data_IF_240694050864
#
_entry.id   IF_240694050864
#
_cell.length_a   1.000
_cell.length_b   1.000
_cell.length_c   1.000
_cell.angle_alpha   90.00
_cell.angle_beta   90.00
_cell.angle_gamma   90.00
#
_symmetry.space_group_name_H-M   'P 1'
#
loop_
_entity.id
_entity.type
_entity.pdbx_description
1 polymer ?
#
# COMPACT_ATOMS: atom_id res chain seq x y z
N UNK A 1 31.08 15.20 15.24
CA UNK A 1 29.87 15.22 14.21
C UNK A 1 29.35 15.95 13.18
N UNK A 2 29.28 16.69 12.28
CA UNK A 2 29.57 17.66 11.07
C UNK A 2 28.60 18.74 11.77
N UNK A 3 29.31 19.86 11.06
CA UNK A 3 28.99 21.26 11.60
C UNK A 3 29.14 22.14 9.72
N UNK A 4 28.17 23.23 9.22
CA UNK A 4 28.34 23.84 8.64
C UNK A 4 28.70 25.23 8.93
N UNK A 5 29.60 26.31 9.03
CA UNK A 5 30.20 27.18 9.42
C UNK A 5 30.80 28.13 8.28
N UNK A 6 29.32 29.07 8.14
CA UNK A 6 29.69 29.62 6.82
C UNK A 6 29.92 31.02 7.21
N UNK A 7 30.34 32.00 6.14
CA UNK A 7 31.21 33.21 5.97
C UNK A 7 31.33 33.54 4.86
N UNK A 8 30.24 34.82 4.39
CA UNK A 8 30.47 35.56 3.44
C UNK A 8 31.90 36.36 3.49
N UNK A 9 32.66 36.59 4.31
CA UNK A 9 34.02 37.79 4.86
C UNK A 9 35.06 36.91 3.49
N UNK A 10 35.84 38.00 3.23
CA UNK A 10 37.29 37.27 2.38
C UNK A 10 38.19 36.38 3.31
N UNK A 11 38.78 35.18 2.58
CA UNK A 11 39.42 34.37 3.57
C UNK A 11 40.17 34.79 4.64
N UNK A 12 41.05 36.09 4.22
CA UNK A 12 42.28 36.42 5.28
C UNK A 12 41.42 37.04 6.28
N UNK A 13 39.92 37.38 6.39
CA UNK A 13 39.01 38.18 7.47
C UNK A 13 38.35 36.79 8.40
N UNK A 14 38.58 35.29 7.29
CA UNK A 14 38.03 34.12 8.59
C UNK A 14 38.86 33.62 9.08
N UNK A 15 39.51 33.49 10.64
CA UNK A 15 40.61 32.82 10.71
C UNK A 15 39.66 31.83 11.87
N UNK A 16 40.01 30.42 12.13
CA UNK A 16 39.59 29.56 13.21
C UNK A 16 40.93 28.67 13.52
N UNK A 17 41.05 28.98 14.86
CA UNK A 17 42.40 28.75 15.72
C UNK A 17 41.37 27.48 17.06
N UNK A 18 42.62 26.44 16.63
CA UNK A 18 41.92 25.26 17.44
C UNK A 18 42.82 24.40 17.64
N UNK A 19 42.70 23.15 18.89
CA UNK A 19 43.42 22.55 19.20
C UNK A 19 43.82 21.22 18.24
N UNK A 20 42.80 20.79 18.04
CA UNK A 20 42.52 20.02 17.15
C UNK A 20 41.20 19.94 16.44
N UNK A 21 41.27 19.33 14.61
CA UNK A 21 40.09 19.68 14.40
C UNK A 21 39.47 18.44 13.78
N UNK A 22 38.42 17.89 14.13
CA UNK A 22 37.60 16.60 13.54
C UNK A 22 36.15 17.09 12.73
N UNK A 23 36.11 16.04 11.76
CA UNK A 23 34.98 16.49 11.51
C UNK A 23 34.50 15.42 10.47
N UNK A 24 33.27 14.81 10.86
CA UNK A 24 32.28 13.78 10.11
C UNK A 24 30.91 14.51 9.70
N UNK A 25 30.65 13.93 8.48
CA UNK A 25 29.47 13.82 7.47
C UNK A 25 28.39 13.37 8.62
N UNK A 26 27.11 13.93 7.69
CA UNK A 26 25.94 13.34 8.89
C UNK A 26 24.83 12.93 7.85
N UNK A 27 25.09 11.41 7.95
CA UNK A 27 23.61 10.71 6.55
C UNK A 27 22.34 10.86 7.22
N UNK A 28 21.76 11.27 6.60
CA UNK A 28 20.97 11.60 6.95
C UNK A 28 19.57 10.18 6.37
N UNK A 29 18.68 10.35 7.58
CA UNK A 29 17.60 8.69 6.99
C UNK A 29 16.37 8.92 7.28
N UNK A 30 15.49 8.91 6.56
CA UNK A 30 14.05 8.93 6.66
C UNK A 30 13.78 7.76 6.44
N UNK A 31 12.64 6.94 6.91
CA UNK A 31 11.86 5.93 6.19
C UNK A 31 10.59 5.93 6.74
N UNK A 32 9.30 5.50 6.13
CA UNK A 32 8.45 5.29 7.03
C UNK A 32 7.79 4.18 6.19
N UNK A 33 6.81 3.58 7.07
CA UNK A 33 5.96 2.51 6.49
C UNK A 33 5.00 2.47 7.31
N UNK A 34 3.55 2.31 6.55
CA UNK A 34 2.29 2.45 6.94
C UNK A 34 1.65 1.01 6.80
N UNK A 35 1.20 0.21 7.86
CA UNK A 35 0.54 -1.08 8.12
C UNK A 35 -0.61 -0.54 8.72
N UNK A 36 -1.89 -0.74 7.67
CA UNK A 36 -3.15 -0.75 8.05
C UNK A 36 -3.82 -2.31 7.56
N UNK A 37 -3.73 -3.29 8.50
CA UNK A 37 -4.72 -4.47 8.48
C UNK A 37 -6.56 -4.48 9.17
N UNK A 38 -7.04 -3.67 7.90
CA UNK A 38 -8.43 -3.84 8.40
C UNK A 38 -9.43 -5.13 7.77
N UNK A 39 -9.92 -6.03 8.92
CA UNK A 39 -11.27 -6.50 8.46
C UNK A 39 -12.50 -5.40 8.53
N UNK A 40 -13.11 -4.27 7.75
CA UNK A 40 -13.71 -3.74 8.25
C UNK A 40 -15.11 -4.86 7.97
N UNK A 41 -15.82 -5.54 8.80
CA UNK A 41 -17.10 -5.76 8.72
C UNK A 41 -18.27 -4.62 9.81
N UNK A 42 -18.51 -3.53 9.18
CA UNK A 42 -19.43 -3.10 9.15
C UNK A 42 -20.53 -3.45 8.50
N UNK A 43 -21.65 -3.80 9.00
CA UNK A 43 -22.60 -4.29 8.52
C UNK A 43 -23.99 -3.02 7.64
N UNK A 44 -23.61 -1.82 8.06
CA UNK A 44 -23.88 -0.05 7.40
C UNK A 44 -23.21 0.47 6.51
N UNK A 45 -22.02 0.40 6.71
CA UNK A 45 -21.33 1.38 5.69
C UNK A 45 -20.98 0.34 4.30
N UNK A 46 -20.85 -1.17 4.83
CA UNK A 46 -20.64 -1.52 3.39
C UNK A 46 -21.59 -2.17 3.06
N UNK A 47 -23.00 -2.26 3.23
CA UNK A 47 -24.36 -2.79 2.62
C UNK A 47 -24.45 -0.99 1.89
N UNK A 48 -23.75 0.23 2.17
CA UNK A 48 -23.83 1.27 1.06
C UNK A 48 -23.59 1.11 0.12
N UNK A 49 -21.78 0.69 0.04
CA UNK A 49 -20.47 0.70 -0.93
C UNK A 49 -21.05 -0.51 -1.38
N UNK A 50 -21.57 -1.78 -0.63
CA UNK A 50 -21.18 -2.97 -1.36
C UNK A 50 -23.12 -3.58 -1.19
N UNK A 51 -23.75 -3.32 -2.02
CA UNK A 51 -25.59 -4.08 -1.73
C UNK A 51 -25.52 -5.87 -1.80
N UNK A 52 -24.14 -6.22 -1.78
CA UNK A 52 -24.21 -7.59 -1.85
C UNK A 52 -23.36 -8.27 -0.65
N UNK A 53 -23.27 -7.50 -0.21
CA UNK A 53 -22.94 -7.73 1.72
C UNK A 53 -21.75 -7.96 1.76
N UNK A 54 -20.70 -8.21 0.47
CA UNK A 54 -19.02 -9.21 0.84
C UNK A 54 -18.43 -8.46 0.23
N UNK A 55 -17.66 -7.74 0.92
CA UNK A 55 -16.35 -6.57 0.33
C UNK A 55 -15.30 -7.02 1.36
N UNK A 56 -14.15 -7.53 1.18
CA UNK A 56 -12.85 -7.21 1.94
C UNK A 56 -12.35 -6.13 0.91
N UNK A 57 -11.91 -5.36 1.62
CA UNK A 57 -11.16 -3.68 1.30
C UNK A 57 -9.77 -4.04 2.00
N UNK A 58 -8.57 -4.09 1.24
CA UNK A 58 -7.60 -4.12 1.72
C UNK A 58 -7.23 -1.96 2.07
N UNK A 59 -6.53 -2.19 2.81
CA UNK A 59 -5.99 -0.62 2.80
C UNK A 59 -4.33 -0.90 2.81
N UNK A 60 -3.73 0.51 1.75
CA UNK A 60 -3.17 0.16 0.44
C UNK A 60 -1.74 0.64 1.96
N UNK A 61 -0.80 0.00 1.78
CA UNK A 61 0.20 0.19 2.91
C UNK A 61 1.14 1.18 1.94
N UNK A 62 2.06 2.33 2.53
CA UNK A 62 2.02 3.21 2.12
C UNK A 62 3.60 3.52 2.38
N UNK A 63 4.42 2.94 1.97
CA UNK A 63 6.29 3.23 1.98
C UNK A 63 7.00 4.35 1.16
N UNK A 64 7.85 4.56 2.04
CA UNK A 64 8.78 5.96 1.24
C UNK A 64 10.17 5.68 2.32
N UNK A 65 11.53 5.67 1.74
CA UNK A 65 12.31 5.77 2.01
C UNK A 65 13.08 7.31 1.29
N UNK A 66 14.36 8.05 2.20
CA UNK A 66 15.07 9.03 1.23
C UNK A 66 16.07 9.05 2.54
N UNK A 67 17.48 9.21 1.77
CA UNK A 67 18.61 9.44 2.67
C UNK A 67 19.36 10.42 1.78
N UNK A 68 19.94 11.37 2.33
CA UNK A 68 21.00 12.29 1.75
C UNK A 68 22.11 12.34 2.95
N UNK A 69 23.42 13.26 2.16
CA UNK A 69 24.40 13.35 3.61
C UNK A 69 24.78 14.51 3.62
N UNK A 70 24.45 15.30 4.89
CA UNK A 70 25.11 16.92 4.65
C UNK A 70 26.58 16.43 5.40
N UNK A 71 27.25 17.40 4.29
CA UNK A 71 28.51 17.23 4.42
C UNK A 71 29.14 18.36 5.48
N UNK A 72 29.98 18.05 6.08
CA UNK A 72 30.64 18.98 7.03
C UNK A 72 31.68 19.84 6.03
N UNK A 73 31.48 21.36 6.38
CA UNK A 73 32.06 22.30 5.47
C UNK A 73 32.41 23.52 6.13
N UNK A 74 33.57 23.87 6.23
CA UNK A 74 34.02 25.29 6.73
C UNK A 74 34.05 26.44 5.49
N UNK A 75 33.52 27.57 5.00
CA UNK A 75 33.69 28.31 4.37
C UNK A 75 35.48 28.99 4.16
N UNK A 76 36.19 29.33 3.00
CA UNK A 76 37.44 29.48 3.38
C UNK A 76 37.82 30.20 4.14
N UNK A 77 38.71 30.22 4.83
CA UNK A 77 39.60 30.33 6.06
C UNK A 77 41.01 30.10 6.36
N UNK A 78 41.67 30.89 7.11
CA UNK A 78 42.55 30.40 7.49
C UNK A 78 42.98 29.41 8.83
N UNK A 79 42.68 28.00 8.71
CA UNK A 79 42.51 27.18 10.06
C UNK A 79 43.62 26.90 10.62
N UNK A 80 44.09 27.03 11.60
CA UNK A 80 45.64 26.67 12.59
C UNK A 80 45.01 25.91 13.30
N UNK A 81 45.49 24.53 13.64
CA UNK A 81 45.91 23.59 14.30
C UNK A 81 46.91 23.48 15.21
N UNK A 82 47.09 23.27 16.43
CA UNK A 82 48.21 23.42 17.51
C UNK A 82 48.56 22.00 17.70
N UNK A 83 47.60 21.13 17.64
CA UNK A 83 47.74 19.51 17.85
C UNK A 83 47.78 18.64 16.84
N UNK A 84 47.38 18.48 15.49
CA UNK A 84 47.16 17.61 14.52
C UNK A 84 47.26 18.95 13.00
N UNK A 85 47.92 17.92 12.23
CA UNK A 85 47.85 19.15 10.38
C UNK A 85 46.61 18.68 9.61
N UNK A 86 45.97 18.04 10.08
CA UNK A 86 44.89 17.64 9.42
C UNK A 86 43.62 18.93 8.76
N UNK A 87 43.97 19.99 8.81
CA UNK A 87 42.96 20.95 7.98
C UNK A 87 43.16 20.93 6.77
N UNK A 88 43.79 20.04 5.79
CA UNK A 88 43.83 20.36 4.50
C UNK A 88 42.74 19.85 3.59
N UNK A 89 42.33 18.57 4.15
CA UNK A 89 41.05 17.95 3.61
C UNK A 89 39.40 18.05 4.23
N UNK A 90 39.42 19.35 4.63
CA UNK A 90 37.93 19.77 4.98
C UNK A 90 37.24 20.31 3.58
N UNK A 91 36.06 20.04 3.21
CA UNK A 91 35.24 21.01 2.36
C UNK A 91 35.09 22.78 2.50
N UNK A 92 34.97 23.55 1.51
CA UNK A 92 34.83 24.44 1.58
C UNK A 92 33.76 25.01 0.90
N UNK A 93 32.70 23.99 0.43
CA UNK A 93 31.46 24.09 -1.03
C UNK A 93 30.38 24.42 0.66
N UNK A 94 30.83 25.10 1.00
CA UNK A 94 29.13 25.84 2.40
C UNK A 94 27.61 25.75 1.68
N UNK A 95 27.95 26.64 0.28
CA UNK A 95 26.57 26.10 -0.20
C UNK A 95 25.96 25.03 -0.75
N UNK A 96 26.44 23.99 -1.32
CA UNK A 96 26.26 22.90 -1.61
C UNK A 96 26.33 21.69 0.09
N UNK A 97 27.00 22.00 0.76
CA UNK A 97 27.23 20.91 1.83
C UNK A 97 25.79 20.78 2.92
N UNK A 98 24.63 21.04 2.96
CA UNK A 98 23.15 21.03 3.10
C UNK A 98 22.67 20.09 2.22
N UNK A 99 22.49 19.36 2.03
CA UNK A 99 21.28 18.17 1.88
C UNK A 99 20.22 18.02 2.74
N UNK A 100 19.47 18.60 2.33
CA UNK A 100 18.24 18.31 3.03
C UNK A 100 17.38 16.71 2.80
N UNK A 101 16.84 16.45 3.26
CA UNK A 101 15.86 14.95 3.13
C UNK A 101 14.34 15.24 2.27
N UNK A 102 14.72 14.97 0.99
CA UNK A 102 13.19 15.51 0.24
C UNK A 102 12.40 14.66 1.33
N UNK A 103 11.21 15.29 0.72
CA UNK A 103 9.72 14.60 0.91
C UNK A 103 9.60 13.16 0.56
N UNK A 104 9.29 12.73 1.92
CA UNK A 104 9.07 11.21 1.82
C UNK A 104 7.66 10.72 1.29
N UNK A 105 6.24 11.37 1.67
CA UNK A 105 5.22 10.99 2.05
C UNK A 105 4.70 12.11 1.00
N UNK A 106 3.65 11.51 -0.01
CA UNK A 106 2.97 11.85 -0.63
C UNK A 106 1.47 10.96 -0.27
N UNK A 107 0.61 11.99 -0.10
CA UNK A 107 -0.35 12.07 0.50
C UNK A 107 -1.78 11.63 -0.20
N UNK A 108 -1.33 12.59 -1.36
CA UNK A 108 -2.51 12.45 -2.90
C UNK A 108 -2.11 10.83 -3.25
N UNK A 109 -0.57 11.10 -3.47
CA UNK A 109 -0.91 9.43 -4.32
C UNK A 109 -1.25 8.37 -2.98
N UNK A 110 -1.12 8.28 -2.04
CA UNK A 110 -1.59 7.40 -1.05
C UNK A 110 -3.09 7.41 -1.20
N UNK A 111 -3.84 8.50 -0.85
CA UNK A 111 -5.14 8.98 -1.12
C UNK A 111 -6.18 8.14 -2.62
N UNK A 112 -4.82 8.39 -3.92
CA UNK A 112 -5.65 7.90 -5.10
C UNK A 112 -5.68 6.69 -5.23
N UNK A 113 -4.64 6.13 -4.59
CA UNK A 113 -4.02 4.91 -4.53
C UNK A 113 -5.47 4.01 -3.78
N UNK A 114 -5.70 4.30 -2.49
CA UNK A 114 -6.56 3.87 -1.73
C UNK A 114 -8.21 3.78 -2.94
N UNK A 115 -7.92 5.54 -2.87
CA UNK A 115 -9.81 5.52 -3.78
C UNK A 115 -9.64 4.43 -4.75
N UNK A 116 -8.83 4.57 -5.81
CA UNK A 116 -8.83 3.01 -6.98
C UNK A 116 -8.98 1.94 -6.39
N UNK A 117 -8.46 1.87 -5.19
CA UNK A 117 -9.08 -0.55 -4.54
C UNK A 117 -9.77 -0.43 -4.35
N UNK A 118 -10.66 1.00 -3.49
CA UNK A 118 -12.10 0.67 -2.86
C UNK A 118 -13.12 0.56 -4.37
N UNK A 119 -12.79 1.46 -5.14
CA UNK A 119 -13.48 1.65 -6.54
C UNK A 119 -13.19 -0.32 -7.29
N UNK A 120 -12.24 -0.56 -7.41
CA UNK A 120 -12.08 -2.00 -8.16
C UNK A 120 -12.60 -3.05 -6.91
N UNK A 121 -12.44 -3.23 -5.56
CA UNK A 121 -13.40 -3.90 -4.49
C UNK A 121 -14.62 -3.62 -5.26
N UNK A 122 -15.89 -2.59 -5.06
CA UNK A 122 -17.00 -2.73 -5.20
C UNK A 122 -17.53 -2.87 -6.54
N UNK A 123 -16.87 -2.55 -7.50
CA UNK A 123 -16.65 -3.10 -9.15
C UNK A 123 -16.73 -4.57 -8.81
N UNK A 124 -15.77 -5.00 -9.17
CA UNK A 124 -15.57 -6.26 -8.99
C UNK A 124 -16.59 -7.31 -7.99
N UNK A 125 -16.69 -6.57 -7.15
CA UNK A 125 -18.11 -7.73 -6.55
C UNK A 125 -18.88 -7.80 -7.24
N UNK A 126 -19.62 -6.55 -6.96
CA UNK A 126 -20.76 -6.22 -8.09
C UNK A 126 -20.88 -7.23 -8.95
N UNK A 127 -20.17 -7.31 -9.79
CA UNK A 127 -19.79 -8.07 -11.04
C UNK A 127 -19.89 -9.51 -11.26
N UNK A 128 -19.18 -10.08 -9.38
CA UNK A 128 -19.78 -11.26 -9.34
C UNK A 128 -20.90 -11.67 -8.98
N UNK A 129 -21.57 -11.17 -8.32
CA UNK A 129 -22.68 -10.65 -7.69
C UNK A 129 -23.95 -10.76 -9.08
N UNK A 130 -23.34 -10.00 -10.00
CA UNK A 130 -24.55 -10.00 -10.84
C UNK A 130 -24.57 -10.99 -12.04
N UNK A 131 -23.59 -11.39 -12.39
CA UNK A 131 -22.93 -12.75 -12.80
C UNK A 131 -23.48 -14.29 -12.12
N UNK A 132 -23.10 -14.41 -11.05
CA UNK A 132 -23.49 -15.34 -10.33
C UNK A 132 -24.80 -15.77 -9.96
N UNK A 133 -25.56 -14.67 -10.05
CA UNK A 133 -27.66 -14.41 -10.17
C UNK A 133 -27.97 -14.94 -11.28
N UNK A 134 -27.32 -14.54 -12.37
CA UNK A 134 -27.51 -14.72 -14.05
C UNK A 134 -27.43 -16.30 -14.09
N UNK A 135 -26.12 -16.53 -13.40
CA UNK A 135 -26.22 -18.08 -13.96
C UNK A 135 -27.24 -19.25 -12.82
N UNK A 136 -26.66 -18.70 -11.61
CA UNK A 136 -28.25 -19.18 -11.09
C UNK A 136 -29.38 -19.22 -11.27
N UNK A 137 -29.71 -18.21 -12.06
CA UNK A 137 -30.97 -18.00 -12.66
C UNK A 137 -31.42 -18.83 -14.04
N UNK A 138 -30.33 -18.99 -14.65
CA UNK A 138 -30.04 -19.99 -15.89
C UNK A 138 -30.14 -21.30 -15.85
N UNK A 139 -29.53 -21.79 -14.88
CA UNK A 139 -29.71 -23.27 -14.06
C UNK A 139 -30.94 -23.44 -13.59
N UNK A 140 -31.91 -22.80 -13.39
CA UNK A 140 -33.06 -22.64 -12.58
C UNK A 140 -33.85 -23.16 -13.29
N UNK A 141 -34.31 -21.93 -14.63
CA UNK A 141 -35.28 -21.94 -15.50
C UNK A 141 -34.43 -23.38 -16.93
N UNK A 142 -33.19 -23.64 -16.97
CA UNK A 142 -32.83 -25.03 -17.12
C UNK A 142 -33.64 -26.53 -16.34
N UNK A 143 -33.52 -26.39 -15.58
CA UNK A 143 -34.25 -27.63 -14.40
C UNK A 143 -35.94 -27.51 -14.70
N UNK A 144 -36.41 -26.16 -14.75
CA UNK A 144 -37.73 -26.17 -14.91
C UNK A 144 -38.36 -26.77 -16.51
N UNK A 145 -37.20 -26.17 -17.75
CA UNK A 145 -37.38 -27.11 -18.66
C UNK A 145 -37.62 -28.65 -18.92
N UNK A 146 -36.06 -29.34 -18.26
CA UNK A 146 -36.08 -30.77 -18.23
C UNK A 146 -37.34 -31.48 -17.22
N UNK A 147 -37.88 -30.73 -16.15
CA UNK A 147 -38.77 -30.99 -15.40
C UNK A 147 -40.33 -31.36 -16.25
N UNK A 148 -40.37 -30.09 -17.23
CA UNK A 148 -41.80 -30.29 -18.07
C UNK A 148 -41.18 -31.36 -19.24
N UNK A 149 -39.73 -31.83 -19.69
CA UNK A 149 -40.16 -32.96 -20.54
C UNK A 149 -39.56 -34.01 -19.75
N UNK A 150 -40.02 -33.98 -18.87
CA UNK A 150 -40.40 -35.52 -18.07
C UNK A 150 -38.63 -36.20 -17.55
N UNK A 151 -37.55 -35.09 -17.58
CA UNK A 151 -36.13 -35.40 -17.43
C UNK A 151 -35.66 -35.13 -16.00
N UNK A 152 -36.25 -35.79 -14.72
CA UNK A 152 -36.45 -35.60 -13.10
C UNK A 152 -34.84 -35.72 -12.83
N UNK A 153 -34.13 -36.31 -13.14
CA UNK A 153 -32.46 -36.75 -13.33
C UNK A 153 -31.86 -35.72 -13.76
N UNK A 154 -31.72 -35.02 -14.38
CA UNK A 154 -31.31 -33.54 -15.43
C UNK A 154 -32.05 -32.63 -14.90
N UNK A 155 -33.31 -32.41 -14.27
CA UNK A 155 -33.90 -31.61 -13.64
C UNK A 155 -32.53 -30.99 -11.95
N UNK A 156 -32.91 -32.16 -11.26
CA UNK A 156 -32.16 -31.89 -10.34
C UNK A 156 -30.60 -32.32 -10.29
N UNK A 157 -29.76 -32.36 -11.60
CA UNK A 157 -28.35 -31.68 -11.72
C UNK A 157 -28.32 -30.31 -11.89
N UNK A 158 -29.19 -29.88 -12.42
CA UNK A 158 -28.96 -28.38 -13.01
C UNK A 158 -29.27 -27.34 -11.35
N UNK A 159 -30.92 -27.90 -10.94
CA UNK A 159 -30.59 -27.42 -9.47
C UNK A 159 -29.41 -27.52 -8.09
N UNK A 160 -28.70 -28.11 -8.55
CA UNK A 160 -27.92 -28.87 -7.44
C UNK A 160 -26.56 -27.65 -8.43
N UNK A 161 -26.24 -27.76 -9.53
CA UNK A 161 -25.61 -26.82 -9.97
C UNK A 161 -25.87 -25.34 -9.85
N UNK A 162 -26.87 -24.67 -9.90
CA UNK A 162 -27.25 -23.81 -9.30
C UNK A 162 -27.35 -23.35 -7.89
N UNK A 163 -27.81 -24.22 -7.05
CA UNK A 163 -27.06 -24.07 -5.71
C UNK A 163 -25.63 -23.31 -5.07
N UNK A 164 -24.83 -24.12 -6.30
CA UNK A 164 -23.09 -23.87 -6.34
C UNK A 164 -22.85 -22.28 -6.60
N UNK A 165 -23.81 -21.56 -7.30
CA UNK A 165 -23.92 -20.17 -7.08
C UNK A 165 -24.75 -19.24 -6.54
N UNK A 166 -25.61 -19.83 -5.77
CA UNK A 166 -26.43 -19.28 -5.20
C UNK A 166 -25.94 -18.05 -4.11
N UNK A 167 -26.05 -17.16 -3.19
CA UNK A 167 -25.62 -16.52 -2.81
C UNK A 167 -24.81 -16.65 -1.62
N UNK A 168 -24.59 -18.36 -0.95
CA UNK A 168 -23.27 -19.09 -0.38
C UNK A 168 -22.92 -20.10 -0.83
N UNK A 169 -23.41 -19.99 -2.28
CA UNK A 169 -22.51 -21.13 -3.14
C UNK A 169 -20.96 -21.18 -3.08
N UNK A 170 -20.76 -22.44 -3.70
CA UNK A 170 -19.30 -22.63 -3.01
C UNK A 170 -18.00 -22.07 -4.91
N UNK A 171 -18.75 -21.87 -5.83
CA UNK A 171 -18.84 -20.96 -6.92
C UNK A 171 -18.50 -19.82 -6.63
N UNK A 172 -19.56 -18.99 -6.37
CA UNK A 172 -19.47 -17.52 -5.93
C UNK A 172 -18.47 -17.71 -4.58
N UNK A 173 -18.66 -18.62 -3.77
CA UNK A 173 -17.19 -17.99 -2.88
C UNK A 173 -16.04 -17.86 -3.61
N UNK A 174 -15.71 -18.93 -4.36
CA UNK A 174 -14.76 -19.16 -4.32
C UNK A 174 -14.03 -17.59 -5.67
N UNK A 175 -15.09 -17.40 -6.30
CA UNK A 175 -15.19 -16.15 -7.05
C UNK A 175 -14.55 -14.90 -6.24
N UNK A 176 -15.33 -14.78 -5.23
CA UNK A 176 -15.09 -13.36 -4.38
C UNK A 176 -13.47 -13.93 -3.63
N UNK A 177 -13.33 -15.10 -3.38
CA UNK A 177 -11.33 -15.14 -3.05
C UNK A 177 -10.96 -15.02 -3.98
N UNK A 178 -11.10 -14.98 -5.13
CA UNK A 178 -9.88 -14.80 -6.39
C UNK A 178 -9.99 -13.35 -6.63
N UNK A 179 -11.10 -13.00 -6.42
CA UNK A 179 -11.22 -10.84 -6.19
C UNK A 179 -10.64 -10.53 -5.45
N UNK A 180 -10.84 -11.04 -4.19
CA UNK A 180 -10.15 -10.38 -2.59
C UNK A 180 -7.87 -10.62 -2.98
N UNK A 181 -7.89 -11.57 -3.67
CA UNK A 181 -6.51 -11.80 -4.06
C UNK A 181 -6.18 -10.91 -4.95
N UNK A 182 -6.75 -10.47 -6.02
CA UNK A 182 -6.62 -9.36 -6.94
C UNK A 182 -6.55 -8.14 -6.39
N UNK A 183 -8.03 -7.59 -5.79
CA UNK A 183 -7.59 -6.80 -5.14
C UNK A 183 -6.54 -6.21 -3.67
N UNK A 184 -6.26 -7.21 -3.04
CA UNK A 184 -4.66 -7.43 -2.11
C UNK A 184 -3.42 -7.04 -2.90
N UNK A 185 -3.59 -7.71 -4.18
CA UNK A 185 -2.34 -7.60 -5.11
C UNK A 185 -2.02 -6.13 -5.57
N UNK A 186 -3.32 -5.83 -6.10
CA UNK A 186 -3.40 -4.26 -6.53
C UNK A 186 -3.22 -3.04 -5.43
N UNK A 187 -3.54 -3.66 -4.13
CA UNK A 187 -3.24 -2.37 -2.79
C UNK A 187 -1.66 -3.02 -2.29
N UNK A 188 -0.78 -3.80 -2.44
CA UNK A 188 -0.11 -4.26 -2.68
C UNK A 188 0.21 -4.73 -0.68
N UNK A 189 -1.01 -5.31 -0.70
CA UNK A 189 -1.21 -6.27 1.41
C UNK A 189 -0.59 -7.65 0.59
N UNK A 190 -0.37 -8.13 -0.16
CA UNK A 190 -0.24 -9.83 -0.50
C UNK A 190 -1.42 -10.32 -1.00
N UNK A 191 -1.65 -11.20 -2.46
CA UNK A 191 -2.52 -12.25 -1.87
C UNK A 191 -2.49 -13.20 -1.04
N UNK A 192 -2.14 -13.85 -0.30
CA UNK A 192 -2.72 -14.45 0.36
C UNK A 192 -3.63 -13.88 1.48
N UNK A 193 -3.53 -12.56 2.32
CA UNK A 193 -4.16 -11.77 3.01
C UNK A 193 -5.71 -11.85 2.18
N UNK A 194 -5.42 -11.40 1.23
CA UNK A 194 -6.74 -11.08 -0.26
C UNK A 194 -7.65 -12.63 -0.14
N UNK A 195 -7.27 -13.24 -0.36
CA UNK A 195 -7.56 -15.08 -0.18
C UNK A 195 -8.21 -15.41 0.99
N UNK A 196 -7.88 -15.31 1.67
CA UNK A 196 -8.36 -15.65 3.36
C UNK A 196 -9.23 -14.66 3.74
N UNK A 197 -9.24 -13.29 3.51
CA UNK A 197 -10.07 -11.92 4.04
C UNK A 197 -11.18 -12.65 3.49
N UNK A 198 -11.57 -12.42 1.99
CA UNK A 198 -12.62 -12.59 0.87
C UNK A 198 -13.22 -13.91 0.74
N UNK A 199 -12.56 -15.13 1.81
CA UNK A 199 -13.27 -16.83 1.76
C UNK A 199 -13.75 -16.97 3.09
N UNK A 200 -12.99 -16.18 4.37
CA UNK A 200 -13.45 -16.13 5.63
C UNK A 200 -14.45 -15.37 5.28
N UNK A 201 -14.64 -14.25 5.25
CA UNK A 201 -16.22 -13.31 5.16
C UNK A 201 -17.24 -14.10 4.66
N UNK A 202 -17.27 -14.41 3.20
CA UNK A 202 -17.97 -15.39 2.70
C UNK A 202 -18.46 -16.60 3.43
N UNK A 203 -17.53 -16.94 4.34
CA UNK A 203 -18.21 -18.05 5.18
C UNK A 203 -19.18 -18.02 6.30
N UNK A 204 -18.13 -16.77 7.29
CA UNK A 204 -18.84 -16.11 8.83
C UNK A 204 -20.04 -15.77 7.74
N UNK A 205 -20.62 -15.16 6.67
CA UNK A 205 -21.85 -14.54 6.81
C UNK A 205 -22.85 -15.88 5.97
N UNK A 206 -22.29 -17.30 6.44
CA UNK A 206 -22.96 -18.42 5.94
C UNK A 206 -24.15 -19.12 7.39
N UNK A 207 -24.00 -18.20 8.66
CA UNK A 207 -24.48 -18.81 10.07
C UNK A 207 -25.53 -17.09 10.04
#
# INVERSE_FOLDING_TARGET
>A
KGAIIDSKAEKEKNRLTTGTLTWEDIDNKAEYETEASGITASTDAVSKLNPAGLGYVPTVPVKGASGSTTYTAIADSIITTTKEKTAKEINHDTENAMNALSEIFDRQTAEEKQEYVNILSRVGYRLIGDMAGQKEKELYQKAEEAKKAGNMTQAENYEKEAEKWSENGTNRIAMHGIMGALVSKEAGAGIGKGLTGAGLNAFLQKE
#
